data_IF_848315172274
#
_entry.id   IF_848315172274
#
_cell.length_a   1.000
_cell.length_b   1.000
_cell.length_c   1.000
_cell.angle_alpha   90.00
_cell.angle_beta   90.00
_cell.angle_gamma   90.00
#
_symmetry.space_group_name_H-M   'P 1'
#
loop_
_entity.id
_entity.type
_entity.pdbx_description
1 polymer ?
#
# COMPACT_ATOMS: atom_id res chain seq x y z
N UNK A 1 -5.92 35.09 -2.90
CA UNK A 1 -7.39 34.04 -3.42
C UNK A 1 -7.08 33.33 -3.82
N UNK A 2 -7.20 32.08 -3.40
CA UNK A 2 -6.85 30.53 -3.81
C UNK A 2 -7.70 30.93 -5.23
N UNK A 3 -7.07 30.29 -6.24
CA UNK A 3 -7.90 29.92 -7.71
C UNK A 3 -7.82 28.72 -7.45
N UNK A 4 -8.93 28.31 -7.99
CA UNK A 4 -8.79 26.67 -8.52
C UNK A 4 -8.50 26.61 -9.56
N UNK A 5 -7.50 25.86 -10.16
CA UNK A 5 -7.12 25.64 -11.88
C UNK A 5 -8.24 24.90 -12.20
N UNK A 6 -8.68 25.45 -13.60
CA UNK A 6 -9.64 24.53 -14.72
C UNK A 6 -9.25 23.04 -14.62
N UNK A 7 -10.63 22.84 -14.20
CA UNK A 7 -10.20 21.01 -14.90
C UNK A 7 -9.49 20.74 -16.34
N UNK A 8 -10.40 21.86 -17.19
CA UNK A 8 -10.08 21.52 -18.96
C UNK A 8 -9.52 22.73 -18.99
N UNK A 9 -8.12 23.32 -18.96
CA UNK A 9 -7.24 23.93 -20.14
C UNK A 9 -7.35 23.68 -20.80
N UNK A 10 -8.27 24.42 -21.86
CA UNK A 10 -8.18 24.24 -23.15
C UNK A 10 -8.15 22.79 -24.07
N UNK A 11 -8.55 22.03 -23.77
CA UNK A 11 -8.46 20.69 -24.46
C UNK A 11 -8.25 20.74 -25.99
N UNK A 12 -7.53 20.45 -26.17
CA UNK A 12 -6.98 20.41 -27.70
C UNK A 12 -7.78 18.82 -27.85
N UNK A 13 -8.64 18.67 -28.72
CA UNK A 13 -9.58 17.44 -29.20
C UNK A 13 -8.46 16.57 -29.70
N UNK A 14 -8.90 15.38 -29.34
CA UNK A 14 -8.19 14.29 -30.55
C UNK A 14 -8.93 14.16 -31.92
N UNK A 15 -8.83 14.10 -33.01
CA UNK A 15 -9.37 14.03 -34.10
C UNK A 15 -10.34 12.58 -34.25
N UNK A 16 -9.41 11.41 -33.76
CA UNK A 16 -9.95 10.31 -33.21
C UNK A 16 -9.12 9.63 -32.50
N UNK A 17 -10.54 8.86 -32.15
CA UNK A 17 -9.82 7.59 -30.97
C UNK A 17 -9.49 6.64 -31.35
N UNK A 18 -8.15 6.13 -31.07
CA UNK A 18 -7.67 4.47 -31.54
C UNK A 18 -8.37 3.83 -31.52
N UNK A 19 -8.79 3.07 -30.34
CA UNK A 19 -9.93 2.45 -29.60
C UNK A 19 -11.30 2.24 -30.11
N UNK A 20 -11.80 1.51 -30.55
CA UNK A 20 -13.05 1.52 -30.99
C UNK A 20 -14.07 0.85 -30.99
N UNK A 21 -13.16 -0.71 -29.93
CA UNK A 21 -13.80 -1.60 -29.48
C UNK A 21 -12.78 -2.00 -27.73
N UNK A 22 -14.12 -2.27 -27.06
CA UNK A 22 -14.00 -2.42 -25.57
C UNK A 22 -14.46 -3.39 -25.08
N UNK A 23 -15.49 -4.11 -25.75
CA UNK A 23 -15.92 -5.12 -24.83
C UNK A 23 -15.49 -6.61 -25.60
N UNK A 24 -14.78 -7.05 -24.13
CA UNK A 24 -13.99 -8.38 -24.30
C UNK A 24 -15.29 -9.72 -25.03
N UNK A 25 -15.16 -10.06 -26.02
CA UNK A 25 -15.64 -11.43 -26.75
C UNK A 25 -17.33 -10.67 -27.00
N UNK A 26 -17.88 -9.11 -27.24
CA UNK A 26 -19.00 -8.75 -27.52
C UNK A 26 -19.78 -8.93 -26.38
N UNK A 27 -19.66 -9.21 -25.16
CA UNK A 27 -20.64 -10.13 -24.22
C UNK A 27 -21.73 -9.10 -24.08
N UNK A 28 -21.50 -7.66 -24.05
CA UNK A 28 -21.78 -6.73 -23.57
C UNK A 28 -23.09 -5.77 -25.04
N UNK A 29 -23.96 -5.30 -24.91
CA UNK A 29 -23.96 -4.19 -25.67
C UNK A 29 -23.66 -2.64 -25.15
N UNK A 30 -22.76 -2.44 -26.26
CA UNK A 30 -22.05 -1.03 -26.56
C UNK A 30 -22.47 0.62 -26.95
N UNK A 31 -24.42 0.18 -27.12
CA UNK A 31 -24.99 1.82 -27.84
C UNK A 31 -24.25 2.36 -26.30
N UNK A 32 -24.81 2.35 -25.24
CA UNK A 32 -24.95 3.36 -24.29
C UNK A 32 -23.26 4.07 -23.86
N UNK A 33 -22.26 3.34 -24.12
CA UNK A 33 -21.03 3.68 -24.38
C UNK A 33 -20.46 4.71 -25.36
N UNK A 34 -20.90 4.04 -26.62
CA UNK A 34 -20.65 4.47 -27.66
C UNK A 34 -21.69 6.16 -27.56
N UNK A 35 -22.85 6.14 -26.93
CA UNK A 35 -23.77 7.28 -27.18
C UNK A 35 -22.86 8.30 -25.98
N UNK A 36 -22.15 7.96 -24.83
CA UNK A 36 -21.32 8.72 -24.13
C UNK A 36 -19.81 9.09 -24.40
N UNK A 37 -19.24 8.40 -26.03
CA UNK A 37 -18.23 8.73 -25.85
C UNK A 37 -18.19 9.56 -27.21
N UNK A 38 -19.33 9.49 -27.93
CA UNK A 38 -19.88 10.56 -29.04
C UNK A 38 -20.25 11.85 -27.71
N UNK A 39 -20.89 11.73 -26.98
CA UNK A 39 -21.17 13.06 -26.18
C UNK A 39 -20.23 14.00 -25.84
N UNK A 40 -18.97 13.05 -25.10
CA UNK A 40 -18.20 13.86 -24.29
C UNK A 40 -16.62 13.71 -25.65
N UNK A 41 -16.73 13.22 -26.71
CA UNK A 41 -15.70 12.81 -27.64
C UNK A 41 -14.45 14.48 -27.36
N UNK A 42 -15.17 15.52 -27.47
CA UNK A 42 -14.59 16.78 -27.31
C UNK A 42 -13.88 16.85 -26.48
N UNK A 43 -14.14 16.53 -25.21
CA UNK A 43 -13.45 16.57 -23.97
C UNK A 43 -12.39 15.52 -23.58
N UNK A 44 -12.48 14.50 -24.66
CA UNK A 44 -11.30 12.85 -24.26
C UNK A 44 -10.51 13.25 -25.12
N UNK A 45 -9.10 13.39 -24.58
CA UNK A 45 -7.83 12.78 -25.43
C UNK A 45 -7.42 11.81 -24.88
N UNK A 46 -7.11 10.31 -25.92
CA UNK A 46 -6.22 9.19 -25.78
C UNK A 46 -4.80 9.67 -25.53
N UNK A 47 -4.01 9.10 -24.36
CA UNK A 47 -2.76 9.13 -24.50
C UNK A 47 -1.93 7.94 -23.72
N UNK A 48 -1.14 7.60 -24.23
CA UNK A 48 0.24 6.00 -23.78
C UNK A 48 1.33 6.93 -22.60
N UNK A 49 1.18 7.71 -22.04
CA UNK A 49 1.64 8.45 -21.42
C UNK A 49 2.01 7.67 -20.36
N UNK A 50 0.61 6.97 -20.10
CA UNK A 50 0.36 6.66 -18.40
C UNK A 50 0.48 5.08 -18.71
N UNK A 51 1.53 4.53 -18.56
CA UNK A 51 2.01 2.88 -18.56
C UNK A 51 1.41 2.25 -17.22
N UNK A 52 1.28 1.17 -17.12
CA UNK A 52 0.61 0.23 -15.87
C UNK A 52 1.49 0.38 -15.04
N UNK A 53 2.88 0.69 -14.80
CA UNK A 53 3.98 0.84 -14.02
C UNK A 53 3.49 2.33 -12.90
N UNK A 54 3.10 3.37 -13.99
CA UNK A 54 2.64 4.59 -13.07
C UNK A 54 1.34 4.83 -12.44
N UNK A 55 0.54 3.79 -12.95
CA UNK A 55 -1.02 3.70 -12.55
C UNK A 55 -1.23 2.94 -11.21
N UNK A 56 -0.32 2.04 -10.78
CA UNK A 56 -0.54 1.31 -9.97
C UNK A 56 0.45 0.84 -9.33
N UNK A 57 0.81 0.71 -7.62
CA UNK A 57 1.81 0.45 -6.68
C UNK A 57 3.41 -0.12 -7.27
N UNK A 58 2.89 -0.71 -8.67
CA UNK A 58 4.17 -1.60 -9.05
C UNK A 58 5.29 -0.19 -8.66
N UNK A 59 5.04 1.00 -9.54
CA UNK A 59 6.02 2.28 -9.39
C UNK A 59 6.74 2.60 -8.25
N UNK A 60 5.69 2.34 -7.22
CA UNK A 60 6.62 2.37 -6.04
C UNK A 60 7.64 1.52 -5.25
N UNK A 61 7.39 0.37 -5.53
CA UNK A 61 8.25 -1.07 -4.83
C UNK A 61 9.39 -0.33 -5.37
N UNK A 62 10.31 -0.61 -3.79
CA UNK A 62 11.84 0.20 -3.82
C UNK A 62 12.05 2.12 -3.74
N UNK A 63 10.73 2.82 -3.62
CA UNK A 63 11.07 4.43 -3.60
C UNK A 63 11.06 4.68 -2.35
N UNK A 64 11.73 5.21 -2.34
CA UNK A 64 11.51 6.14 -0.78
C UNK A 64 10.72 6.85 -0.04
N UNK A 65 10.37 5.97 1.01
CA UNK A 65 8.73 6.53 1.87
C UNK A 65 7.97 5.98 0.98
N UNK A 66 7.95 5.45 -0.31
CA UNK A 66 6.45 5.60 -1.05
C UNK A 66 6.50 3.95 -0.62
N UNK A 67 8.03 2.73 -0.60
CA UNK A 67 7.98 1.42 -0.47
C UNK A 67 7.60 1.12 0.76
N UNK A 68 7.22 2.09 1.84
CA UNK A 68 7.26 1.53 3.19
C UNK A 68 6.37 0.28 3.68
N UNK A 69 4.90 0.48 2.69
CA UNK A 69 3.89 -0.14 2.85
C UNK A 69 3.40 -0.41 1.04
N UNK A 70 2.89 -1.71 1.46
CA UNK A 70 2.30 -2.26 -0.20
C UNK A 70 0.70 -1.68 -0.02
N UNK A 71 0.74 -1.26 -0.98
CA UNK A 71 -0.86 -0.48 -0.98
C UNK A 71 -1.48 -0.64 -2.53
N UNK A 72 -2.49 -2.16 -2.75
CA UNK A 72 -2.51 -2.42 -4.05
C UNK A 72 -3.32 -1.63 -4.80
N UNK A 73 -4.07 -0.45 -4.32
CA UNK A 73 -5.30 0.52 -4.61
C UNK A 73 -4.42 1.80 -5.30
N UNK A 74 -2.91 1.75 -4.71
CA UNK A 74 -2.07 3.03 -5.11
C UNK A 74 -1.78 3.11 -6.52
N UNK A 75 -1.21 4.33 -6.27
CA UNK A 75 -0.41 4.47 -8.08
C UNK A 75 1.28 4.81 -7.85
N UNK A 76 2.04 5.23 -8.34
CA UNK A 76 3.02 5.77 -8.50
C UNK A 76 3.08 7.27 -7.94
N UNK A 77 4.52 7.64 -7.18
CA UNK A 77 4.78 8.80 -6.86
C UNK A 77 5.44 9.66 -8.01
N UNK A 78 5.84 8.64 -9.14
CA UNK A 78 6.37 9.46 -10.66
C UNK A 78 5.19 9.99 -11.61
N UNK A 79 3.51 9.60 -11.08
CA UNK A 79 2.72 9.80 -11.55
C UNK A 79 2.20 10.83 -11.06
N UNK A 80 2.31 11.25 -10.00
CA UNK A 80 2.03 12.22 -8.94
C UNK A 80 2.89 13.72 -9.34
N UNK A 81 4.19 13.43 -9.85
CA UNK A 81 5.22 14.18 -9.76
C UNK A 81 4.78 15.04 -11.48
N UNK A 82 4.54 13.72 -12.74
CA UNK A 82 4.16 14.37 -13.70
C UNK A 82 2.41 15.43 -13.72
N UNK A 83 1.84 14.90 -12.79
CA UNK A 83 0.75 15.40 -13.18
C UNK A 83 0.39 16.94 -12.14
N UNK A 84 1.02 17.07 -11.04
CA UNK A 84 2.03 18.29 -10.57
C UNK A 84 2.42 19.30 -11.78
N UNK A 85 3.47 18.77 -12.36
CA UNK A 85 4.11 19.43 -13.64
C UNK A 85 3.14 19.68 -14.47
N UNK A 86 2.44 18.93 -14.87
CA UNK A 86 1.37 19.55 -16.11
C UNK A 86 -0.08 20.06 -15.89
N UNK A 87 -0.11 20.03 -14.42
CA UNK A 87 -1.00 20.80 -14.02
C UNK A 87 -0.68 22.37 -13.68
N UNK A 88 1.00 22.49 -13.56
CA UNK A 88 1.39 23.74 -13.31
C UNK A 88 1.52 24.21 -11.85
N UNK A 89 1.41 23.01 -10.90
CA UNK A 89 1.41 23.59 -9.67
C UNK A 89 2.90 23.84 -9.26
N UNK A 90 2.84 24.79 -8.10
CA UNK A 90 3.93 25.62 -7.69
C UNK A 90 3.61 25.63 -6.59
N UNK A 91 5.19 25.88 -5.56
CA UNK A 91 5.41 25.67 -4.12
C UNK A 91 4.69 26.81 -3.61
N UNK A 92 4.04 26.11 -2.79
CA UNK A 92 2.94 26.86 -1.27
C UNK A 92 1.81 26.88 -2.33
N UNK A 93 0.87 26.69 -3.19
CA UNK A 93 0.04 25.88 -3.85
C UNK A 93 -0.33 24.77 -3.11
N UNK A 94 -1.94 24.48 -3.25
CA UNK A 94 -2.55 23.75 -2.14
C UNK A 94 -3.38 22.57 -3.29
N UNK A 95 -2.94 20.90 -2.89
CA UNK A 95 -3.76 20.25 -3.45
C UNK A 95 -4.48 19.68 -2.82
N UNK A 96 -5.46 19.05 -3.19
CA UNK A 96 -6.89 18.38 -1.97
C UNK A 96 -6.77 16.79 -3.26
N UNK A 97 -6.44 16.05 -2.29
CA UNK A 97 -6.97 14.44 -2.72
C UNK A 97 -7.55 13.65 -1.77
N UNK A 98 -8.99 13.58 -2.06
CA UNK A 98 -10.34 13.31 -1.45
C UNK A 98 -9.96 12.05 -1.07
N UNK A 99 -9.29 10.82 -1.92
CA UNK A 99 -9.06 9.42 -1.42
C UNK A 99 -7.69 8.82 -1.23
N UNK A 100 -6.77 9.88 -0.05
CA UNK A 100 -5.64 9.62 -0.17
C UNK A 100 -4.99 8.77 0.20
N UNK A 101 -5.64 7.50 0.03
CA UNK A 101 -5.03 6.01 0.25
C UNK A 101 -3.66 5.97 1.31
N UNK A 102 -2.57 5.46 0.47
CA UNK A 102 -1.47 5.66 1.00
C UNK A 102 -0.37 6.40 1.33
N UNK A 103 -1.11 7.72 0.59
CA UNK A 103 -0.80 9.17 0.68
C UNK A 103 0.29 9.83 -0.24
N UNK A 104 0.54 8.88 -1.25
CA UNK A 104 1.34 9.47 -2.43
C UNK A 104 1.14 10.49 -2.99
N UNK A 105 0.19 11.11 -2.98
CA UNK A 105 -0.11 12.72 -3.59
C UNK A 105 0.77 13.27 -2.27
N UNK A 106 -0.07 13.04 -1.20
CA UNK A 106 0.15 14.43 0.12
C UNK A 106 1.89 14.05 0.13
N UNK A 107 2.75 13.04 0.15
CA UNK A 107 4.16 13.01 0.10
C UNK A 107 5.08 13.56 -0.84
N UNK A 108 4.61 14.00 -2.24
CA UNK A 108 5.53 14.37 -3.78
C UNK A 108 4.78 15.49 -3.20
N UNK A 109 3.64 16.26 -2.99
CA UNK A 109 3.17 17.21 -2.55
C UNK A 109 4.27 17.72 -2.02
N UNK A 110 4.65 17.53 -0.75
CA UNK A 110 5.64 18.25 0.56
C UNK A 110 6.85 17.76 -0.07
N UNK A 111 7.12 16.96 -0.75
CA UNK A 111 8.99 17.17 -1.46
C UNK A 111 8.72 18.41 -2.19
N UNK A 112 8.00 18.72 -2.96
CA UNK A 112 8.09 19.44 -4.10
C UNK A 112 7.42 20.86 -3.43
N UNK A 113 7.62 20.98 -1.83
CA UNK A 113 7.02 22.15 -1.30
C UNK A 113 5.48 22.78 -1.58
N UNK A 114 4.50 21.63 -1.77
CA UNK A 114 3.24 22.00 -2.42
C UNK A 114 2.48 21.36 -0.99
N UNK A 115 1.80 22.90 -0.37
CA UNK A 115 0.30 21.94 0.32
C UNK A 115 -0.07 21.42 -0.04
N UNK A 116 -0.88 20.04 1.00
CA UNK A 116 -1.36 19.10 0.83
C UNK A 116 -2.84 18.67 1.75
N UNK A 117 -3.75 18.43 1.40
CA UNK A 117 -5.03 17.90 2.26
C UNK A 117 -5.37 16.50 1.62
N UNK A 118 -5.24 15.32 2.33
CA UNK A 118 -5.61 14.36 2.02
C UNK A 118 -6.99 13.92 3.09
N UNK A 119 -8.05 13.64 2.17
CA UNK A 119 -9.52 12.53 3.11
C UNK A 119 -9.00 10.91 2.64
N UNK A 120 -9.18 10.43 3.71
CA UNK A 120 -9.10 9.09 3.92
C UNK A 120 -10.11 8.51 4.98
N UNK A 121 -10.46 7.32 4.69
CA UNK A 121 -11.82 6.44 5.76
C UNK A 121 -10.44 5.72 6.56
N UNK A 122 -10.00 4.82 6.07
CA UNK A 122 -8.78 3.89 6.31
C UNK A 122 -7.93 3.83 7.29
N UNK A 123 -8.15 3.50 8.41
CA UNK A 123 -7.01 3.97 9.90
C UNK A 123 -5.35 3.00 9.43
N UNK A 124 -5.33 2.24 8.09
CA UNK A 124 -3.79 1.78 7.98
C UNK A 124 -3.52 3.08 7.31
N UNK A 125 -4.23 3.41 6.57
CA UNK A 125 -3.81 4.62 5.89
C UNK A 125 -3.43 6.15 6.20
N UNK A 126 -3.57 6.89 7.65
CA UNK A 126 -3.83 7.09 8.48
C UNK A 126 -2.37 6.63 8.95
N UNK A 127 -2.38 5.53 9.82
CA UNK A 127 -1.03 5.56 10.12
C UNK A 127 0.19 5.18 9.30
N UNK A 128 -0.08 5.16 8.00
CA UNK A 128 0.69 5.34 6.93
C UNK A 128 0.87 6.83 6.63
N UNK A 129 0.69 7.96 6.85
CA UNK A 129 0.80 9.37 6.81
C UNK A 129 1.19 9.73 7.69
N UNK A 130 0.86 9.29 9.00
CA UNK A 130 1.51 9.88 10.21
C UNK A 130 3.33 8.95 10.36
N UNK A 131 3.44 8.08 10.11
CA UNK A 131 4.54 7.65 9.68
C UNK A 131 5.70 7.83 8.82
N UNK A 132 4.50 7.76 7.53
CA UNK A 132 5.64 8.25 6.29
C UNK A 132 6.28 9.67 6.54
N UNK A 133 4.94 10.66 6.43
CA UNK A 133 5.16 11.90 6.56
C UNK A 133 6.24 13.12 7.21
N UNK A 134 6.85 11.87 8.34
CA UNK A 134 7.98 12.41 8.88
C UNK A 134 9.39 11.96 8.72
N UNK A 135 9.68 11.49 8.01
CA UNK A 135 10.87 11.01 7.44
C UNK A 135 11.98 11.47 8.09
N UNK A 136 11.59 13.23 7.96
CA UNK A 136 12.92 13.58 8.39
C UNK A 136 12.62 13.96 10.20
N UNK A 137 12.08 13.64 10.74
CA UNK A 137 11.68 13.36 12.13
C UNK A 137 12.49 12.71 13.01
N UNK A 138 12.96 11.40 12.23
CA UNK A 138 13.32 10.37 12.64
C UNK A 138 14.95 10.47 12.74
N UNK A 139 15.07 9.59 14.47
CA UNK A 139 16.27 9.78 15.46
C UNK A 139 17.28 8.58 14.53
N UNK A 140 18.29 8.63 13.71
CA UNK A 140 18.71 7.58 13.14
C UNK A 140 19.40 6.60 14.67
N UNK A 141 19.89 6.90 15.31
CA UNK A 141 20.56 6.20 16.58
C UNK A 141 19.73 5.43 17.00
N UNK A 142 18.66 6.29 17.34
CA UNK A 142 17.09 5.85 17.58
C UNK A 142 16.54 4.52 17.57
N UNK A 143 16.81 4.31 16.01
CA UNK A 143 16.39 3.22 14.81
C UNK A 143 17.48 2.11 15.00
N UNK A 144 18.73 2.58 15.37
CA UNK A 144 19.93 1.45 15.22
C UNK A 144 19.68 0.68 16.59
N UNK A 145 19.29 1.57 17.66
CA UNK A 145 19.25 0.77 18.66
C UNK A 145 18.28 -0.02 18.77
N UNK A 146 17.17 0.41 18.21
CA UNK A 146 15.74 -0.69 18.19
C UNK A 146 16.03 -2.12 16.99
N UNK A 147 16.97 -1.96 16.11
CA UNK A 147 17.39 -3.08 15.27
C UNK A 147 18.33 -3.32 16.16
N UNK A 148 19.18 -3.34 17.01
CA UNK A 148 20.25 -4.20 17.69
C UNK A 148 19.00 -4.82 18.90
N UNK A 149 18.44 -4.41 19.81
CA UNK A 149 17.23 -5.30 20.59
C UNK A 149 16.15 -5.96 19.73
N UNK A 150 15.97 -5.77 18.66
CA UNK A 150 15.16 -7.08 17.83
C UNK A 150 16.45 -8.17 17.22
N UNK A 151 17.77 -7.85 17.15
CA UNK A 151 18.62 -8.91 16.64
C UNK A 151 18.53 -9.63 17.66
N UNK A 152 18.96 -8.70 18.92
CA UNK A 152 18.82 -9.73 20.94
C UNK A 152 17.70 -10.52 20.75
N UNK A 153 16.76 -10.27 20.10
CA UNK A 153 15.39 -11.59 20.26
C UNK A 153 14.51 -10.47 21.41
N UNK A 154 14.74 -9.71 21.98
CA UNK A 154 13.38 -8.62 21.94
C UNK A 154 12.49 -8.38 21.43
N UNK A 155 11.21 -7.61 22.30
CA UNK A 155 9.78 -8.28 21.88
C UNK A 155 9.54 -9.34 21.42
N UNK A 156 10.19 -10.70 21.87
CA UNK A 156 9.73 -11.96 21.32
C UNK A 156 9.25 -12.50 23.04
N UNK A 157 7.92 -13.31 22.43
CA UNK A 157 7.59 -13.81 23.80
C UNK A 157 5.66 -13.98 23.67
N UNK A 158 4.37 -13.87 24.68
CA UNK A 158 3.22 -13.93 24.80
C UNK A 158 2.97 -12.54 24.59
N UNK A 159 2.08 -12.14 23.62
CA UNK A 159 1.27 -10.66 24.00
C UNK A 159 0.54 -10.66 25.03
N UNK A 160 0.09 -9.88 25.75
CA UNK A 160 -0.68 -9.18 26.05
C UNK A 160 -2.09 -9.43 25.72
N UNK A 161 -2.62 -9.11 24.19
CA UNK A 161 -3.92 -9.54 24.03
C UNK A 161 -4.00 -10.15 22.99
N UNK A 162 -4.95 -10.78 22.82
CA UNK A 162 -5.44 -11.87 21.52
C UNK A 162 -5.27 -11.06 20.17
N UNK A 163 -4.52 -12.07 19.23
CA UNK A 163 -4.98 -11.81 17.90
C UNK A 163 -6.33 -11.18 17.58
N UNK A 164 -6.67 -9.65 17.11
CA UNK A 164 -7.92 -9.68 16.56
C UNK A 164 -8.49 -10.60 15.32
N UNK A 165 -9.05 -11.26 15.28
CA UNK A 165 -9.69 -11.84 14.22
C UNK A 165 -11.08 -11.11 13.62
N UNK A 166 -10.76 -11.48 11.96
CA UNK A 166 -11.59 -10.97 11.51
C UNK A 166 -12.26 -11.90 10.73
N UNK A 167 -12.81 -12.74 10.35
CA UNK A 167 -13.94 -13.46 9.72
C UNK A 167 -12.88 -13.85 8.67
N UNK A 168 -13.02 -12.68 7.49
CA UNK A 168 -12.26 -13.12 6.43
C UNK A 168 -11.08 -13.36 6.57
N UNK A 169 -10.06 -13.39 7.66
CA UNK A 169 -8.66 -13.50 7.92
C UNK A 169 -8.63 -14.56 8.80
N UNK A 170 -9.68 -15.06 9.00
CA UNK A 170 -9.41 -16.34 10.41
C UNK A 170 -8.56 -17.60 9.45
N UNK A 171 -7.55 -17.96 10.47
CA UNK A 171 -6.86 -19.08 9.88
C UNK A 171 -5.90 -18.72 8.99
N UNK A 172 -5.82 -16.99 8.69
CA UNK A 172 -4.32 -16.64 7.48
C UNK A 172 -2.88 -16.62 8.36
N UNK A 173 -2.89 -16.82 9.37
CA UNK A 173 -1.62 -17.17 10.34
C UNK A 173 -0.98 -17.90 10.85
N UNK A 174 -0.24 -19.19 10.90
CA UNK A 174 0.08 -19.63 11.76
C UNK A 174 0.20 -19.37 13.39
N UNK A 175 -0.46 -20.07 14.56
CA UNK A 175 -0.47 -19.59 15.43
C UNK A 175 0.15 -18.76 16.14
N UNK A 176 1.73 -19.68 16.38
CA UNK A 176 2.76 -18.47 16.61
C UNK A 176 3.08 -17.57 16.41
N UNK A 177 3.07 -16.66 14.54
CA UNK A 177 3.01 -15.51 13.89
C UNK A 177 2.05 -14.52 15.02
N UNK A 178 0.81 -15.07 14.86
CA UNK A 178 -0.32 -14.63 15.82
C UNK A 178 0.48 -14.14 16.82
N UNK A 179 0.97 -14.91 18.01
CA UNK A 179 1.48 -14.45 18.80
C UNK A 179 2.78 -13.58 18.50
N UNK A 180 3.05 -13.98 17.52
CA UNK A 180 4.61 -12.68 17.87
C UNK A 180 3.93 -11.32 17.14
N UNK A 181 3.03 -11.35 16.54
CA UNK A 181 2.61 -10.11 16.51
C UNK A 181 2.36 -9.16 17.19
N UNK A 182 1.61 -10.03 17.92
CA UNK A 182 0.78 -9.44 19.25
C UNK A 182 2.29 -9.12 19.88
N UNK A 183 2.90 -9.94 20.69
CA UNK A 183 3.86 -9.73 21.66
C UNK A 183 5.30 -8.60 20.83
N UNK A 184 5.65 -8.29 19.57
CA UNK A 184 6.22 -6.94 19.06
C UNK A 184 5.21 -6.11 18.51
N UNK A 185 3.43 -5.96 18.62
CA UNK A 185 2.43 -4.83 19.07
C UNK A 185 2.82 -4.01 20.52
N UNK A 186 3.05 -4.99 21.24
CA UNK A 186 2.83 -4.56 22.67
C UNK A 186 4.17 -4.54 23.23
N UNK A 187 5.50 -4.59 22.36
CA UNK A 187 6.99 -4.09 22.46
C UNK A 187 6.86 -2.71 21.95
N UNK A 188 6.77 -2.83 21.06
CA UNK A 188 6.71 -1.07 20.81
C UNK A 188 6.05 -0.37 21.33
N UNK A 189 4.79 -0.52 21.62
CA UNK A 189 4.32 0.51 22.53
C UNK A 189 4.78 0.94 24.00
N UNK A 190 5.26 -0.53 24.73
CA UNK A 190 6.39 -0.38 25.44
C UNK A 190 7.66 0.30 26.10
N UNK A 191 7.90 -0.08 24.85
CA UNK A 191 9.52 0.20 24.40
C UNK A 191 9.46 2.26 24.44
N UNK A 192 10.94 2.46 25.75
CA UNK A 192 11.37 3.98 26.41
C UNK A 192 11.73 5.24 24.64
N UNK A 193 11.08 4.81 23.58
CA UNK A 193 11.46 5.47 22.33
C UNK A 193 10.65 6.51 22.06
N UNK A 194 11.00 7.19 20.68
CA UNK A 194 10.09 8.73 20.58
C UNK A 194 8.79 8.11 20.16
N UNK A 195 7.81 8.90 20.24
CA UNK A 195 6.78 8.55 19.62
C UNK A 195 5.95 8.09 18.01
N UNK A 196 7.14 8.66 17.63
CA UNK A 196 7.21 8.69 15.67
C UNK A 196 7.71 7.33 15.60
N UNK A 197 8.64 7.09 16.39
CA UNK A 197 9.35 5.41 16.27
C UNK A 197 8.60 4.13 16.68
N UNK A 198 7.57 4.44 17.65
CA UNK A 198 6.49 3.85 17.78
C UNK A 198 5.67 3.75 16.50
N UNK A 199 5.41 4.54 16.27
CA UNK A 199 3.98 5.02 15.01
C UNK A 199 4.84 4.19 14.03
N UNK A 200 6.09 4.32 13.96
CA UNK A 200 7.15 3.60 12.48
C UNK A 200 6.86 2.22 12.54
N UNK A 201 7.10 1.60 13.95
CA UNK A 201 7.14 -0.09 14.12
C UNK A 201 6.20 -0.33 14.20
N UNK A 202 4.47 0.31 14.31
CA UNK A 202 3.03 -0.39 14.07
C UNK A 202 2.85 -0.45 12.47
N UNK A 203 3.63 0.88 11.72
CA UNK A 203 3.34 0.67 9.89
C UNK A 203 4.47 -0.45 9.81
N UNK A 204 5.41 -1.12 10.25
CA UNK A 204 6.09 -1.94 10.26
C UNK A 204 5.62 -3.57 9.88
N UNK A 205 4.85 -3.44 11.11
CA UNK A 205 4.59 -4.50 11.80
C UNK A 205 3.11 -4.96 10.78
N UNK A 206 2.50 -3.44 10.37
CA UNK A 206 1.48 -3.99 9.46
C UNK A 206 1.85 -3.80 8.01
N UNK A 207 2.75 -3.51 7.63
CA UNK A 207 3.57 -3.96 6.13
C UNK A 207 3.59 -5.46 6.06
N UNK A 208 4.59 -6.47 7.10
CA UNK A 208 4.76 -7.17 7.18
C UNK A 208 3.52 -8.02 7.03
N UNK A 209 2.15 -7.98 7.28
CA UNK A 209 1.28 -8.85 7.46
C UNK A 209 0.84 -9.80 6.77
N UNK A 210 1.07 -9.34 5.07
CA UNK A 210 0.89 -9.96 3.92
C UNK A 210 2.12 -11.19 4.00
N UNK A 211 2.89 -10.53 4.39
CA UNK A 211 3.90 -11.73 3.74
C UNK A 211 4.44 -12.72 4.66
N UNK A 212 4.17 -12.28 6.06
CA UNK A 212 4.22 -13.29 7.40
C UNK A 212 3.01 -14.58 7.76
N UNK A 213 1.88 -14.41 6.33
CA UNK A 213 0.72 -15.46 6.35
C UNK A 213 0.73 -16.39 5.34
N UNK A 214 -0.44 -16.99 5.42
CA UNK A 214 -0.60 -17.72 4.46
C UNK A 214 -2.06 -16.88 3.13
N UNK A 215 -1.96 -15.95 3.31
CA UNK A 215 -2.73 -14.96 2.35
C UNK A 215 -1.99 -14.27 1.28
N UNK A 216 -2.51 -13.96 0.21
CA UNK A 216 -2.17 -12.65 -0.59
C UNK A 216 -3.04 -11.98 -0.92
N UNK A 217 -3.28 -10.85 -1.70
CA UNK A 217 -4.58 -9.77 -1.76
C UNK A 217 -4.07 -10.35 -3.20
N UNK A 218 -5.84 -11.00 -4.02
CA UNK A 218 -5.78 -11.24 -5.36
C UNK A 218 -7.57 -10.55 -5.79
N UNK A 219 -7.39 -9.68 -6.76
CA UNK A 219 -8.32 -8.88 -7.21
C UNK A 219 -9.13 -8.38 -5.47
N UNK A 220 -10.84 -9.18 -5.22
CA UNK A 220 -11.59 -8.71 -4.40
C UNK A 220 -11.43 -9.67 -3.12
N UNK A 221 -10.46 -10.56 -3.45
CA UNK A 221 -10.47 -11.45 -2.64
C UNK A 221 -8.98 -12.09 -2.07
N UNK A 222 -9.02 -12.94 -1.38
CA UNK A 222 -7.91 -13.71 -0.46
C UNK A 222 -7.56 -14.72 -1.24
N UNK A 223 -6.08 -15.14 -2.39
CA UNK A 223 -5.74 -16.41 -2.75
C UNK A 223 -5.27 -16.93 -1.04
N UNK A 224 -5.36 -17.94 -0.97
CA UNK A 224 -4.90 -19.10 0.30
C UNK A 224 -3.85 -20.13 -0.15
N UNK A 225 -3.01 -20.45 0.98
CA UNK A 225 -2.08 -21.34 0.68
C UNK A 225 -2.73 -22.56 1.15
N UNK A 226 -2.51 -23.60 0.73
CA UNK A 226 -2.73 -24.81 0.75
C UNK A 226 -2.65 -25.21 2.26
N UNK A 227 -1.06 -24.76 2.70
CA UNK A 227 -1.09 -25.14 4.62
C UNK A 227 -2.14 -24.43 5.48
N UNK A 228 -2.55 -23.69 4.74
CA UNK A 228 -4.06 -22.80 5.75
C UNK A 228 -4.50 -23.84 6.49
N UNK A 229 -5.06 -23.57 7.69
CA UNK A 229 -6.16 -24.50 8.38
C UNK A 229 -7.38 -24.82 7.80
N UNK A 230 -8.02 -23.53 6.82
CA UNK A 230 -8.79 -23.03 6.60
C UNK A 230 -9.11 -23.97 4.95
N UNK A 231 -7.88 -23.84 4.24
CA UNK A 231 -7.97 -24.99 2.74
C UNK A 231 -7.91 -26.54 3.37
N UNK A 232 -7.34 -26.96 4.35
CA UNK A 232 -6.98 -27.89 5.03
C UNK A 232 -7.86 -28.65 4.88
N UNK A 233 -9.82 -27.63 5.61
CA UNK A 233 -10.94 -28.34 6.42
C UNK A 233 -11.38 -28.11 4.96
N UNK A 234 -11.15 -27.55 4.19
CA UNK A 234 -12.82 -27.14 3.13
C UNK A 234 -11.85 -28.64 2.18
N UNK A 235 -10.74 -29.14 2.32
CA UNK A 235 -10.08 -30.41 0.98
C UNK A 235 -10.81 -31.39 2.06
N UNK A 236 -10.40 -31.71 3.21
CA UNK A 236 -11.15 -32.46 3.55
C UNK A 236 -12.43 -32.68 3.12
N UNK A 237 -13.34 -31.57 3.49
CA UNK A 237 -15.14 -31.86 3.07
C UNK A 237 -15.15 -32.16 1.76
N UNK A 238 -14.53 -31.64 0.55
CA UNK A 238 -14.31 -32.21 -0.74
C UNK A 238 -13.87 -33.34 -1.07
N UNK A 239 -12.92 -33.95 -0.16
CA UNK A 239 -12.67 -35.31 -0.73
C UNK A 239 -13.58 -35.76 -0.14
N UNK A 240 -14.15 -35.97 1.46
CA UNK A 240 -15.85 -36.93 1.96
C UNK A 240 -16.78 -37.02 0.75
N UNK A 241 -16.86 -35.63 0.30
CA UNK A 241 -17.91 -35.66 -0.87
C UNK A 241 -17.59 -36.05 -2.15
N UNK A 242 -16.25 -36.63 -2.28
CA UNK A 242 -16.03 -37.35 -4.04
C UNK A 242 -15.71 -36.38 -4.65
N UNK A 243 -15.43 -35.13 -4.01
CA UNK A 243 -14.61 -33.76 -5.42
C UNK A 243 -13.42 -33.95 -5.11
N UNK A 244 -12.50 -33.17 -6.03
CA UNK A 244 -11.24 -33.20 -5.88
C UNK A 244 -11.38 -31.52 -5.11
N UNK A 245 -9.82 -31.47 -4.27
CA UNK A 245 -9.70 -30.65 -4.11
C UNK A 245 -9.86 -29.71 -4.51
N UNK A 246 -9.04 -28.21 -3.70
CA UNK A 246 -8.74 -27.00 -4.72
C UNK A 246 -8.01 -26.95 -4.71
N UNK A 247 -7.42 -25.87 -5.98
CA UNK A 247 -6.10 -26.08 -6.78
C UNK A 247 -5.12 -25.85 -5.62
N UNK A 248 -4.27 -26.21 -5.80
CA UNK A 248 -3.05 -25.85 -4.32
C UNK A 248 -2.16 -24.90 -4.94
N UNK A 249 -2.19 -24.31 -4.03
CA UNK A 249 -1.37 -22.97 -4.09
C UNK A 249 -0.09 -22.80 -2.61
N UNK A 250 1.04 -22.94 -3.19
CA UNK A 250 2.13 -22.46 -2.51
C UNK A 250 2.93 -21.26 -2.48
N UNK A 251 2.90 -20.63 -1.64
CA UNK A 251 3.28 -19.30 -1.34
C UNK A 251 4.77 -19.41 -0.84
N UNK A 252 5.53 -20.46 -0.73
CA UNK A 252 6.53 -20.65 -0.60
C UNK A 252 7.45 -20.59 1.42
N UNK A 253 8.30 -20.79 2.07
CA UNK A 253 8.66 -21.33 3.63
C UNK A 253 8.21 -19.08 3.72
N UNK A 254 7.17 -19.40 4.76
CA UNK A 254 6.61 -18.16 4.88
C UNK A 254 7.95 -17.31 6.31
N UNK A 255 8.19 -16.24 6.30
CA UNK A 255 9.57 -15.93 7.66
C UNK A 255 9.17 -15.38 8.29
N UNK A 256 9.56 -15.77 9.47
CA UNK A 256 9.57 -15.52 10.93
C UNK A 256 8.87 -13.73 10.96
N UNK A 257 8.14 -13.30 12.18
CA UNK A 257 7.64 -11.84 11.85
C UNK A 257 9.09 -11.29 12.52
N UNK A 258 10.13 -11.62 13.42
CA UNK A 258 11.48 -11.29 13.46
C UNK A 258 12.06 -10.73 12.50
N UNK A 259 12.36 -12.16 11.40
CA UNK A 259 13.05 -11.98 9.92
C UNK A 259 12.56 -10.61 9.16
N UNK A 260 10.90 -10.51 9.21
CA UNK A 260 10.09 -9.38 8.23
C UNK A 260 10.87 -8.10 8.70
N UNK A 261 10.39 -8.35 10.24
CA UNK A 261 10.36 -6.57 10.63
C UNK A 261 11.37 -6.13 10.64
N UNK A 262 12.53 -6.68 11.01
CA UNK A 262 14.29 -6.77 10.78
C UNK A 262 14.48 -6.26 9.09
N UNK A 263 14.05 -6.92 8.40
CA UNK A 263 13.69 -6.54 6.76
C UNK A 263 13.70 -5.25 6.37
N UNK A 264 12.61 -5.08 6.65
CA UNK A 264 11.42 -3.72 6.99
C UNK A 264 12.32 -2.67 7.50
N UNK A 265 12.32 -2.82 8.22
CA UNK A 265 13.34 -1.84 9.88
C UNK A 265 14.61 -1.15 9.25
N UNK A 266 15.19 -2.18 8.52
CA UNK A 266 16.86 -2.05 7.53
C UNK A 266 16.10 -1.27 6.37
N UNK A 267 15.44 -1.78 5.71
CA UNK A 267 14.97 -0.73 4.14
C UNK A 267 15.02 0.47 4.58
N UNK A 268 13.43 0.76 5.62
CA UNK A 268 13.18 2.03 5.88
C UNK A 268 14.16 2.92 6.74
N UNK A 269 15.13 2.45 7.46
CA UNK A 269 15.92 3.34 8.05
C UNK A 269 17.33 3.48 6.92
N UNK A 270 17.44 2.59 6.08
CA UNK A 270 18.37 3.28 4.64
C UNK A 270 17.99 4.55 3.94
N UNK A 271 16.43 4.10 3.82
CA UNK A 271 15.81 5.33 2.89
C UNK A 271 15.51 6.44 4.12
N UNK A 272 15.40 6.49 5.24
CA UNK A 272 15.73 7.74 5.97
C UNK A 272 17.11 8.56 6.25
N UNK A 273 17.90 7.73 6.23
CA UNK A 273 19.66 8.06 5.85
C UNK A 273 19.60 8.96 4.82
N UNK A 274 19.23 8.21 3.61
CA UNK A 274 19.25 8.57 2.09
C UNK A 274 18.82 10.22 2.08
N UNK A 275 17.09 10.05 2.80
CA UNK A 275 16.54 11.15 2.41
C UNK A 275 16.82 12.70 3.36
N UNK A 276 17.42 12.34 4.61
CA UNK A 276 18.50 13.12 5.29
C UNK A 276 19.48 13.86 4.94
N UNK A 277 20.62 12.95 3.89
CA UNK A 277 21.66 12.95 3.90
C UNK A 277 21.18 13.92 2.21
N UNK A 278 19.87 14.36 1.79
CA UNK A 278 19.73 15.16 0.59
C UNK A 278 19.48 16.58 0.93
N UNK A 279 19.82 16.96 2.42
CA UNK A 279 19.41 18.40 3.32
C UNK A 279 20.32 18.85 3.57
#
# INVERSE_FOLDING_TARGET
>A
MATQLSLFPTIQPVKQLIRTNFSHDNIGPQAARLALEERYRALLQETDQFSRKLVSYQGNKGELVHGWIRYKEGFSAQLVEILIREFGLEPGQTVLDPFAGSATTLLVAKSLGINAVGIELLPVCHLAWQAKSRFMDYDLAELQQVEALLLAGEGMGEGKRPFPHITITEGAFPPQTERDIMAYTDWFEALPVSQQTKTLGQLLLTSILEEVSYTRKDGQYLRWDSRSAKVMARNRQRIMQGKQPVKEVDLGALPTVKEALLHALRIVRTDIQKLQAFT
#
